data_IF_671449043598
#
_entry.id   IF_671449043598
#
_cell.length_a   1.000
_cell.length_b   1.000
_cell.length_c   1.000
_cell.angle_alpha   90.00
_cell.angle_beta   90.00
_cell.angle_gamma   90.00
#
_symmetry.space_group_name_H-M   'P 1'
#
loop_
_entity.id
_entity.type
_entity.pdbx_description
1 polymer ?
#
# COMPACT_ATOMS: atom_id res chain seq x y z
N UNK A 1 14.74 -0.80 15.68
CA UNK A 1 13.60 -1.89 16.16
C UNK A 1 13.43 -1.97 17.19
N UNK A 2 13.85 -0.96 18.51
CA UNK A 2 13.62 -0.54 20.15
C UNK A 2 12.40 -0.04 20.21
N UNK A 3 11.79 1.06 19.30
CA UNK A 3 10.91 1.39 19.87
C UNK A 3 9.37 0.82 19.04
N UNK A 4 9.64 -0.10 17.90
CA UNK A 4 8.57 -0.95 17.41
C UNK A 4 8.53 -2.11 18.98
N UNK A 5 9.16 -3.08 19.32
CA UNK A 5 9.28 -3.98 20.30
C UNK A 5 8.50 -3.63 21.96
N UNK A 6 8.44 -2.25 22.24
CA UNK A 6 8.42 -1.16 23.17
C UNK A 6 6.45 -0.90 23.03
N UNK A 7 6.39 -1.09 21.57
CA UNK A 7 4.71 -0.48 21.36
C UNK A 7 3.87 -1.96 21.69
N UNK A 8 2.62 -0.98 22.66
CA UNK A 8 1.55 -1.93 22.94
C UNK A 8 0.46 -2.09 21.72
N UNK A 9 0.47 -1.39 20.34
CA UNK A 9 -0.31 -1.56 19.04
C UNK A 9 -0.14 -2.95 19.03
N UNK A 10 -1.65 -3.53 18.41
CA UNK A 10 -1.22 -4.68 18.21
C UNK A 10 -1.35 -5.09 16.72
N UNK A 11 -1.96 -3.52 15.89
CA UNK A 11 -1.61 -3.76 14.05
C UNK A 11 -0.76 -2.73 14.13
N UNK A 12 -0.34 -2.44 12.88
CA UNK A 12 0.33 -1.57 12.56
C UNK A 12 0.33 -0.74 11.08
N UNK A 13 -0.05 0.58 10.72
CA UNK A 13 0.12 0.66 9.36
C UNK A 13 1.66 1.38 9.14
N UNK A 14 2.15 0.18 7.23
CA UNK A 14 3.18 1.10 6.91
C UNK A 14 2.59 1.75 5.51
N UNK A 15 3.10 2.93 5.53
CA UNK A 15 3.34 3.73 3.96
C UNK A 15 4.24 4.36 4.34
N UNK A 16 3.99 4.51 2.37
CA UNK A 16 5.27 5.42 2.07
C UNK A 16 4.85 7.17 1.76
N UNK A 17 5.89 7.86 1.77
CA UNK A 17 5.81 9.40 1.72
C UNK A 17 5.43 10.19 0.83
N UNK A 18 5.33 8.85 -0.34
CA UNK A 18 5.08 9.42 -1.52
C UNK A 18 4.06 9.47 -2.30
N UNK A 19 3.00 9.46 -1.40
CA UNK A 19 1.50 9.31 -1.80
C UNK A 19 0.92 9.71 -1.17
N UNK A 20 0.16 10.96 -1.69
CA UNK A 20 -0.96 12.23 -1.27
C UNK A 20 -2.07 11.62 -1.37
N UNK A 21 -2.82 11.35 -0.23
CA UNK A 21 -4.08 10.78 -0.01
C UNK A 21 -4.94 11.14 1.09
N UNK A 22 -5.82 11.43 0.80
CA UNK A 22 -7.18 11.78 2.23
C UNK A 22 -7.99 10.13 2.88
N UNK A 23 -6.65 9.72 3.58
CA UNK A 23 -7.53 8.17 4.01
C UNK A 23 -7.59 7.94 5.59
N UNK A 24 -8.76 7.06 5.58
CA UNK A 24 -9.28 7.15 6.78
C UNK A 24 -8.67 5.44 7.15
N UNK A 25 -8.11 5.61 8.20
CA UNK A 25 -7.31 4.49 8.05
C UNK A 25 -8.49 3.45 9.25
N UNK A 26 -9.20 3.68 9.63
CA UNK A 26 -10.04 2.81 10.38
C UNK A 26 -10.91 2.08 10.38
N UNK A 27 -11.79 2.22 9.16
CA UNK A 27 -12.48 1.63 8.45
C UNK A 27 -11.15 -0.06 7.56
N UNK A 28 -9.95 0.94 7.19
CA UNK A 28 -9.10 -0.44 6.67
C UNK A 28 -8.66 -1.19 7.83
N UNK A 29 -8.50 -0.80 8.78
CA UNK A 29 -7.78 -1.81 9.97
C UNK A 29 -9.03 -2.64 10.15
N UNK A 30 -10.57 -2.20 10.80
CA UNK A 30 -11.29 -3.16 10.79
C UNK A 30 -11.62 -4.04 9.81
N UNK A 31 -11.51 -3.80 8.32
CA UNK A 31 -11.88 -4.94 6.99
C UNK A 31 -10.34 -5.97 7.32
N UNK A 32 -8.94 -5.30 8.22
CA UNK A 32 -8.11 -6.50 8.26
C UNK A 32 -8.31 -7.51 8.99
N UNK A 33 -8.89 -6.98 10.55
CA UNK A 33 -9.56 -7.63 11.50
C UNK A 33 -10.53 -8.40 11.00
N UNK A 34 -11.58 -8.44 10.28
CA UNK A 34 -12.73 -9.11 9.76
C UNK A 34 -12.33 -9.74 8.71
N UNK A 35 -11.26 -10.01 7.88
CA UNK A 35 -11.01 -11.07 6.84
C UNK A 35 -9.69 -11.50 7.17
N UNK A 36 -9.41 -11.25 8.53
CA UNK A 36 -8.15 -12.52 9.17
C UNK A 36 -7.54 -12.37 8.31
N UNK A 37 -6.58 -11.50 7.58
CA UNK A 37 -5.99 -11.32 6.88
C UNK A 37 -4.15 -11.44 7.13
N UNK A 38 -3.17 -11.57 6.56
CA UNK A 38 -1.70 -11.71 7.06
C UNK A 38 -1.49 -10.18 7.01
N UNK A 39 -1.59 -9.85 5.62
CA UNK A 39 -1.32 -8.47 4.93
C UNK A 39 -2.61 -7.76 4.56
N UNK A 40 -2.95 -6.98 5.27
CA UNK A 40 -4.43 -5.79 3.99
C UNK A 40 -3.59 -4.92 3.30
N UNK A 41 -3.31 -4.78 1.87
CA UNK A 41 -2.99 -4.00 1.11
C UNK A 41 -4.00 -3.02 0.21
N UNK A 42 -3.83 -1.60 0.66
CA UNK A 42 -4.59 -0.26 0.13
C UNK A 42 -4.35 -0.32 -1.23
N UNK A 43 -5.14 -0.35 -2.36
CA UNK A 43 -5.28 -0.06 -3.67
C UNK A 43 -6.21 0.33 -4.59
N UNK A 44 -5.91 0.61 -5.58
CA UNK A 44 -6.76 1.14 -6.38
C UNK A 44 -6.80 0.71 -7.94
N UNK A 45 -8.14 0.04 -8.11
CA UNK A 45 -8.59 -0.17 -9.54
C UNK A 45 -8.84 0.68 -10.45
N UNK A 46 -8.03 0.99 -11.38
CA UNK A 46 -8.26 2.00 -12.38
C UNK A 46 -7.94 1.37 -13.88
N UNK A 47 -7.87 2.57 -14.90
CA UNK A 47 -7.14 2.48 -16.34
C UNK A 47 -5.83 3.28 -16.34
N UNK A 48 -4.69 2.56 -16.31
CA UNK A 48 -3.40 3.30 -16.23
C UNK A 48 -2.49 3.23 -17.98
N UNK A 49 -2.07 4.35 -17.81
CA UNK A 49 -0.97 4.15 -18.96
C UNK A 49 0.57 3.25 -18.33
N UNK A 50 1.49 3.10 -19.07
CA UNK A 50 2.74 2.25 -18.83
C UNK A 50 3.84 3.08 -18.29
N UNK A 51 3.40 4.35 -18.30
CA UNK A 51 4.00 5.55 -17.81
C UNK A 51 3.83 6.09 -16.49
N UNK A 52 2.38 5.43 -16.39
CA UNK A 52 1.69 6.01 -14.78
C UNK A 52 2.45 4.57 -13.61
N UNK A 53 2.72 3.23 -14.22
CA UNK A 53 2.35 2.16 -13.01
C UNK A 53 4.07 2.03 -13.35
N UNK A 54 5.12 2.07 -14.01
CA UNK A 54 6.32 1.59 -14.75
C UNK A 54 7.41 1.68 -13.33
N UNK A 55 7.02 2.73 -12.07
CA UNK A 55 7.35 2.68 -10.70
C UNK A 55 6.45 2.03 -9.51
N UNK A 56 5.30 0.83 -10.36
CA UNK A 56 4.61 0.72 -9.49
C UNK A 56 4.44 -0.30 -9.11
N UNK A 57 3.78 -1.19 -7.77
CA UNK A 57 3.26 -2.38 -7.48
C UNK A 57 1.90 -2.76 -7.93
N UNK A 58 1.45 -3.70 -8.84
CA UNK A 58 0.34 -4.19 -9.17
C UNK A 58 0.07 -5.26 -8.99
N UNK A 59 -0.98 -5.95 -8.21
CA UNK A 59 -1.70 -7.03 -7.78
C UNK A 59 -2.55 -7.20 -8.79
N UNK A 60 -2.47 -8.73 -9.36
CA UNK A 60 -3.87 -9.54 -9.59
C UNK A 60 -4.66 -10.30 -8.32
N UNK A 61 -5.52 -10.10 -7.97
CA UNK A 61 -6.89 -10.60 -7.44
C UNK A 61 -7.41 -11.20 -7.77
N UNK A 62 -8.05 -12.04 -7.19
CA UNK A 62 -9.26 -13.30 -7.67
C UNK A 62 -10.76 -12.21 -7.13
N UNK A 63 -11.61 -13.14 -7.24
CA UNK A 63 -12.97 -13.13 -6.93
C UNK A 63 -13.18 -12.37 -5.27
N UNK A 64 -12.29 -12.94 -4.71
CA UNK A 64 -12.71 -13.05 -2.59
C UNK A 64 -11.44 -11.57 -2.42
N UNK A 65 -11.00 -10.83 -3.98
CA UNK A 65 -10.08 -9.82 -3.26
C UNK A 65 -8.73 -9.72 -2.38
N UNK A 66 -8.21 -11.42 -2.86
CA UNK A 66 -6.87 -12.00 -2.40
C UNK A 66 -6.12 -11.81 -3.52
N UNK A 67 -4.80 -11.62 -2.68
CA UNK A 67 -3.91 -11.33 -4.23
C UNK A 67 -2.97 -12.75 -4.39
N UNK A 68 -2.91 -12.82 -5.96
CA UNK A 68 -3.02 -13.89 -6.20
C UNK A 68 -1.05 -14.01 -6.89
N UNK A 69 -0.87 -12.73 -7.37
CA UNK A 69 0.54 -12.40 -8.00
C UNK A 69 0.22 -10.97 -7.76
N UNK A 70 2.05 -10.59 -7.66
CA UNK A 70 2.32 -9.41 -7.70
C UNK A 70 3.37 -8.74 -8.70
N UNK A 71 2.96 -8.01 -9.57
CA UNK A 71 3.86 -7.68 -10.50
C UNK A 71 4.59 -6.18 -10.03
N UNK A 72 6.08 -6.01 -9.45
CA UNK A 72 6.87 -4.77 -9.71
C UNK A 72 7.04 -4.11 -10.44
N UNK A 73 6.91 -2.88 -10.73
CA UNK A 73 7.41 -2.07 -12.12
C UNK A 73 6.94 -2.37 -13.65
N UNK A 74 5.89 -3.42 -13.55
CA UNK A 74 5.49 -3.92 -14.94
C UNK A 74 5.37 -3.04 -15.88
N UNK A 75 5.97 -3.52 -17.29
CA UNK A 75 5.82 -2.12 -18.55
C UNK A 75 4.03 -2.74 -19.06
N UNK A 76 3.11 -2.65 -18.54
CA UNK A 76 1.97 -2.62 -18.52
C UNK A 76 1.11 -1.53 -18.65
N UNK A 77 0.24 -1.96 -19.82
CA UNK A 77 -1.30 -0.41 -19.71
C UNK A 77 -2.65 -0.91 -19.53
N UNK A 78 -3.29 -0.65 -19.80
CA UNK A 78 -4.60 -0.90 -19.31
C UNK A 78 -5.65 -0.78 -17.42
N UNK A 79 -6.57 -1.68 -17.78
CA UNK A 79 -7.08 -2.01 -16.59
C UNK A 79 -6.45 -2.64 -15.66
N UNK A 80 -5.63 -1.90 -14.68
CA UNK A 80 -5.18 -2.82 -13.56
C UNK A 80 -5.56 -2.57 -11.69
N UNK A 81 -4.96 -2.90 -10.61
CA UNK A 81 -5.15 -2.76 -9.57
C UNK A 81 -4.02 -2.65 -8.96
N UNK A 82 -3.35 -1.13 -8.64
CA UNK A 82 -2.19 -0.60 -8.35
C UNK A 82 -2.07 -0.27 -6.63
N UNK A 83 -1.10 -0.77 -6.31
CA UNK A 83 -0.50 -0.11 -5.26
C UNK A 83 -0.84 1.28 -4.73
N UNK A 84 -0.93 1.48 -3.31
CA UNK A 84 -1.12 2.96 -2.50
C UNK A 84 0.12 2.43 -1.62
N UNK A 85 0.85 2.12 -1.56
CA UNK A 85 2.00 1.87 -0.46
C UNK A 85 1.52 1.83 0.80
N UNK A 86 0.34 1.41 1.17
CA UNK A 86 -0.16 1.35 2.34
C UNK A 86 -0.68 -0.23 2.96
N UNK A 87 0.17 -0.50 3.79
CA UNK A 87 -0.15 -1.88 4.26
C UNK A 87 -0.71 -1.88 6.21
N UNK A 88 -1.86 -2.76 6.01
CA UNK A 88 -1.91 -2.93 7.52
C UNK A 88 -1.82 -4.11 7.82
N UNK A 89 -0.85 -4.67 9.10
CA UNK A 89 -0.56 -5.73 9.21
C UNK A 89 -0.84 -6.09 10.81
N UNK A 90 -0.55 -7.53 11.25
CA UNK A 90 -0.45 -7.39 12.93
C UNK A 90 1.09 -6.80 13.38
N UNK A 91 1.01 -6.31 14.71
CA UNK A 91 2.52 -5.97 15.18
C UNK A 91 3.24 -7.45 15.07
N UNK A 92 3.02 -8.32 15.70
CA UNK A 92 3.58 -9.63 16.04
C UNK A 92 4.29 -10.11 14.44
N UNK A 93 3.48 -10.43 13.49
CA UNK A 93 4.05 -10.41 12.08
C UNK A 93 5.04 -9.54 11.47
N UNK A 94 4.57 -8.39 11.63
CA UNK A 94 6.06 -7.34 11.13
C UNK A 94 7.11 -8.21 11.89
N UNK A 95 7.35 -8.12 13.07
CA UNK A 95 8.35 -8.25 13.55
C UNK A 95 9.15 -9.28 13.36
N UNK A 96 8.15 -10.71 13.34
CA UNK A 96 8.54 -11.92 12.60
C UNK A 96 9.21 -11.75 11.46
N UNK A 97 8.77 -11.24 10.51
CA UNK A 97 8.79 -10.95 9.04
C UNK A 97 10.03 -9.81 8.91
N UNK A 98 10.18 -8.79 9.53
CA UNK A 98 11.34 -7.90 9.20
C UNK A 98 12.53 -9.05 10.24
N UNK A 99 12.63 -9.76 11.10
CA UNK A 99 13.58 -10.63 11.99
C UNK A 99 14.14 -11.43 10.77
N UNK A 100 12.95 -12.04 9.59
CA UNK A 100 13.34 -13.17 8.92
C UNK A 100 14.21 -12.80 7.54
N UNK A 101 14.09 -11.57 7.21
CA UNK A 101 14.47 -10.62 6.49
C UNK A 101 15.98 -10.27 6.70
N UNK A 102 16.14 -9.63 7.62
CA UNK A 102 17.29 -9.53 8.43
C UNK A 102 18.52 -10.47 8.70
N UNK A 103 17.50 -11.86 8.78
CA UNK A 103 18.60 -13.12 8.68
C UNK A 103 18.69 -13.76 7.50
N UNK A 104 17.91 -13.09 6.16
CA UNK A 104 18.03 -13.53 5.17
C UNK A 104 19.04 -12.41 4.20
N UNK A 105 19.19 -11.34 4.90
CA UNK A 105 19.92 -10.11 3.95
C UNK A 105 18.85 -9.82 2.96
N UNK A 106 17.59 -9.89 2.95
CA UNK A 106 16.48 -9.42 2.29
C UNK A 106 15.98 -7.85 3.07
N UNK A 107 16.07 -6.67 1.61
CA UNK A 107 15.77 -5.62 2.27
C UNK A 107 14.45 -4.92 1.06
N UNK A 108 14.21 -5.79 0.39
CA UNK A 108 13.02 -5.28 -0.39
C UNK A 108 11.09 -5.79 0.30
N UNK A 109 10.78 -4.80 1.07
CA UNK A 109 9.35 -5.82 1.24
C UNK A 109 8.36 -6.10 0.29
N UNK A 110 8.64 -5.38 -0.56
CA UNK A 110 7.65 -5.54 -2.04
C UNK A 110 8.35 -7.05 -2.99
N UNK A 111 9.53 -6.87 -2.81
CA UNK A 111 9.94 -7.95 -3.68
C UNK A 111 9.81 -9.30 -2.68
N UNK A 112 10.34 -9.26 -1.97
CA UNK A 112 11.08 -10.17 -0.94
C UNK A 112 9.50 -11.35 0.28
N UNK A 113 8.49 -9.68 0.54
CA UNK A 113 7.46 -10.07 1.14
C UNK A 113 6.19 -10.42 0.49
N UNK A 114 6.13 -9.33 -0.19
CA UNK A 114 4.97 -9.45 -1.11
C UNK A 114 4.60 -10.52 -2.29
N UNK A 115 6.02 -10.52 -3.35
CA UNK A 115 5.92 -10.84 -4.41
C UNK A 115 6.41 -12.60 -3.82
N UNK A 116 7.37 -13.12 -3.47
CA UNK A 116 7.58 -14.39 -3.34
C UNK A 116 6.81 -14.67 -2.50
N UNK A 117 6.33 -14.09 -1.47
CA UNK A 117 5.28 -14.81 -0.13
C UNK A 117 3.81 -14.99 -0.60
N UNK A 118 3.56 -14.42 -1.48
CA UNK A 118 2.38 -13.77 -1.97
C UNK A 118 0.96 -15.17 -2.29
N UNK A 119 1.54 -16.23 -2.28
CA UNK A 119 1.13 -17.56 -2.11
C UNK A 119 0.80 -17.99 -0.85
N UNK A 120 1.78 -18.17 -0.19
CA UNK A 120 1.91 -18.34 1.30
C UNK A 120 1.43 -17.61 2.10
N UNK A 121 0.60 -16.55 2.29
CA UNK A 121 0.37 -15.27 3.05
C UNK A 121 -0.99 -14.99 2.39
N UNK A 122 -1.77 -14.73 3.28
CA UNK A 122 -3.33 -14.40 2.86
C UNK A 122 -3.07 -12.65 2.75
N UNK A 123 -2.72 -12.37 1.81
CA UNK A 123 -2.71 -10.84 1.58
C UNK A 123 -4.46 -10.44 0.75
N UNK A 124 -4.51 -9.52 1.03
CA UNK A 124 -6.30 -9.05 0.68
C UNK A 124 -5.76 -7.40 0.19
N UNK A 125 -7.02 -7.21 -0.74
CA UNK A 125 -7.25 -5.66 -0.89
C UNK A 125 -8.12 -5.06 -0.38
N UNK A 126 -7.50 -4.23 0.19
CA UNK A 126 -8.98 -2.93 0.69
C UNK A 126 -8.82 -1.91 -0.55
N UNK A 127 -10.09 -1.52 -1.39
CA UNK A 127 -9.66 -0.88 -2.24
C UNK A 127 -10.37 0.39 -2.32
N UNK A 128 -9.78 1.55 -2.65
CA UNK A 128 -9.69 2.70 -2.04
C UNK A 128 -10.28 3.57 -3.81
N UNK A 129 -11.27 4.29 -3.60
CA UNK A 129 -11.43 4.86 -4.55
C UNK A 129 -11.66 6.42 -4.61
N UNK A 130 -11.45 7.07 -3.75
CA UNK A 130 -11.20 8.41 -3.22
C UNK A 130 -10.55 8.74 -3.55
N UNK A 131 -9.61 10.39 -3.76
CA UNK A 131 -8.30 10.88 -4.09
C UNK A 131 -7.01 10.36 -3.77
N UNK A 132 -5.78 10.13 -4.46
CA UNK A 132 -5.16 10.02 -4.10
C UNK A 132 -4.08 10.57 -5.06
N UNK A 133 -2.67 10.54 -5.18
CA UNK A 133 -1.84 10.93 -6.05
C UNK A 133 -0.48 10.44 -5.55
N UNK A 134 0.51 10.04 -6.32
CA UNK A 134 2.19 9.61 -6.50
C UNK A 134 2.63 10.94 -6.43
N UNK A 135 3.71 11.13 -5.85
CA UNK A 135 4.54 12.21 -6.08
C UNK A 135 6.34 11.62 -6.81
N UNK A 136 5.63 11.08 -8.48
CA UNK A 136 6.78 10.72 -8.68
C UNK A 136 7.89 11.35 -10.02
N UNK A 137 6.90 12.76 -9.77
CA UNK A 137 7.62 13.54 -11.05
C UNK A 137 7.50 14.94 -9.93
N UNK A 138 8.33 16.00 -10.89
CA UNK A 138 8.00 17.14 -10.40
C UNK A 138 6.37 17.99 -10.72
N UNK A 139 5.75 17.47 -11.85
CA UNK A 139 4.82 17.59 -12.44
C UNK A 139 3.64 17.29 -11.59
N UNK A 140 3.67 15.87 -10.85
CA UNK A 140 2.35 15.20 -10.17
C UNK A 140 2.75 15.88 -8.66
N UNK A 141 3.76 16.36 -8.05
CA UNK A 141 4.12 17.41 -7.13
C UNK A 141 3.46 18.61 -7.09
N UNK A 142 3.59 19.32 -8.57
CA UNK A 142 3.22 20.76 -8.48
C UNK A 142 1.33 20.77 -8.64
N UNK A 143 0.84 19.19 -9.61
CA UNK A 143 -0.70 19.33 -9.44
C UNK A 143 -1.02 18.96 -8.11
N UNK A 144 -0.51 17.99 -7.33
CA UNK A 144 -1.18 17.67 -5.69
C UNK A 144 -1.04 18.66 -5.07
N UNK A 145 0.02 19.64 -5.06
CA UNK A 145 -0.07 20.88 -4.24
C UNK A 145 -1.17 21.77 -5.06
N UNK A 146 -1.41 21.90 -6.46
CA UNK A 146 -2.45 22.88 -6.81
C UNK A 146 -4.24 22.18 -6.17
N UNK A 147 -4.19 21.10 -6.31
CA UNK A 147 -5.23 20.40 -6.07
C UNK A 147 -5.57 20.47 -4.46
N UNK A 148 -4.81 20.30 -3.53
CA UNK A 148 -4.88 20.30 -2.05
C UNK A 148 -5.01 22.15 -1.58
N UNK A 149 -4.76 23.00 -2.51
CA UNK A 149 -4.54 24.47 -1.88
C UNK A 149 -6.18 24.92 -2.15
N UNK A 150 -7.27 23.87 -3.33
CA UNK A 150 -8.22 24.37 -4.04
C UNK A 150 -8.98 23.97 -2.91
N UNK A 151 -8.72 22.56 -2.48
CA UNK A 151 -9.82 21.71 -1.81
C UNK A 151 -9.65 21.80 -0.05
N UNK A 152 -8.86 22.69 -0.12
CA UNK A 152 -8.81 23.30 1.65
C UNK A 152 -9.51 24.17 1.95
N UNK A 153 -10.41 24.27 2.92
CA UNK A 153 -11.14 25.28 3.37
C UNK A 153 -10.07 26.57 3.83
N UNK A 154 -9.89 28.16 3.50
CA UNK A 154 -9.08 28.84 3.37
C UNK A 154 -9.47 29.06 5.08
N UNK A 155 -8.13 29.38 5.77
CA UNK A 155 -7.62 29.66 7.14
C UNK A 155 -8.81 31.06 7.24
N UNK A 156 -9.28 31.75 6.85
CA UNK A 156 -10.31 33.25 6.53
C UNK A 156 -11.26 33.35 6.78
N UNK A 157 -12.10 32.08 6.48
CA UNK A 157 -13.25 31.96 6.14
C UNK A 157 -14.20 31.45 7.82
#
# INVERSE_FOLDING_TARGET
>A
MSFIKHSRAKYVILSDCDVVTNIDYKPIVAAHIESGADITAVAHTGVYSSDDIKTSTVFNVDADKKVTSVLINPAISGTCTTSLNVFVMSMDFLIETVNDAMARGNVSFERNILQEKCRELKIKIYEYDNYFSKLNSPESYFKSNICLLYTSPSPRD
#
